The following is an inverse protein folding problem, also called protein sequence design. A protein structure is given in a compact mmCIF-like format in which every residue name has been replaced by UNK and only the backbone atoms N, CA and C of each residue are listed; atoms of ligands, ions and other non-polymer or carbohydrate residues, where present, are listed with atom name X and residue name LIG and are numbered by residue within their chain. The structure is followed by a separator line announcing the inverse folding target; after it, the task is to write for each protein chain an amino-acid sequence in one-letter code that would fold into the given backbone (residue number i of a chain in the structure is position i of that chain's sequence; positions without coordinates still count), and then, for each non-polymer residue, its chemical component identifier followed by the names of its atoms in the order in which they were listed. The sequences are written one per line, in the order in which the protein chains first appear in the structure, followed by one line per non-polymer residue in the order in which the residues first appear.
data_IF_681584090275
#
_entry.id   IF_681584090275
#
_cell.length_a   1.000
_cell.length_b   1.000
_cell.length_c   1.000
_cell.angle_alpha   90.00
_cell.angle_beta   90.00
_cell.angle_gamma   90.00
#
_symmetry.space_group_name_H-M   'P 1'
#
loop_
_entity.id
_entity.type
_entity.pdbx_description
1 polymer ?
#
# COMPACT_ATOMS: atom_id res chain seq x y z
N UNK A 1 27.66 18.53 2.45
CA UNK A 1 28.27 18.14 3.29
C UNK A 1 27.29 18.25 5.17
N UNK A 2 27.39 19.36 5.43
CA UNK A 2 26.89 19.87 6.60
C UNK A 2 25.35 18.97 6.85
N UNK A 3 24.35 19.45 5.49
CA UNK A 3 22.92 18.99 6.10
C UNK A 3 23.05 17.00 6.21
N UNK A 4 23.81 16.30 5.57
CA UNK A 4 23.90 15.07 5.57
C UNK A 4 24.34 14.98 6.85
N UNK A 5 25.24 15.25 7.50
CA UNK A 5 25.76 14.73 8.75
C UNK A 5 24.94 15.31 10.00
N UNK A 6 23.80 16.63 9.57
CA UNK A 6 22.80 16.49 10.85
C UNK A 6 21.82 15.70 10.39
N UNK A 7 21.04 14.53 9.50
CA UNK A 7 20.68 14.21 9.22
C UNK A 7 20.62 12.60 10.04
N UNK A 8 22.33 12.27 9.67
CA UNK A 8 22.88 11.01 10.07
C UNK A 8 23.11 11.04 12.35
N UNK A 9 23.28 12.20 12.29
CA UNK A 9 23.27 12.51 13.82
C UNK A 9 22.11 12.72 14.04
N UNK A 10 21.17 13.04 13.55
CA UNK A 10 19.63 12.69 14.16
C UNK A 10 19.05 11.21 14.32
N UNK A 11 19.68 10.75 13.01
CA UNK A 11 19.22 9.52 12.76
C UNK A 11 20.00 8.21 14.15
N UNK A 12 21.14 8.74 14.54
CA UNK A 12 22.32 8.19 15.49
C UNK A 12 21.16 8.42 16.86
N UNK A 13 21.46 9.54 17.14
CA UNK A 13 20.54 9.96 18.19
C UNK A 13 19.12 9.42 18.11
N UNK A 14 18.19 8.74 17.61
CA UNK A 14 16.94 8.57 17.60
C UNK A 14 17.18 7.26 18.18
N UNK A 15 18.70 6.56 17.06
CA UNK A 15 18.76 4.94 17.69
C UNK A 15 18.65 4.97 18.96
N UNK A 16 19.69 5.72 19.75
CA UNK A 16 19.64 5.98 21.33
C UNK A 16 18.60 5.80 22.27
N UNK A 17 17.08 6.38 21.59
CA UNK A 17 16.13 6.43 22.16
C UNK A 17 15.39 4.80 22.14
N UNK A 18 16.36 3.81 21.87
CA UNK A 18 15.50 2.11 21.80
C UNK A 18 15.30 1.59 23.31
N UNK A 19 15.34 2.63 24.41
CA UNK A 19 15.46 2.32 25.50
C UNK A 19 13.79 2.65 25.84
N UNK A 20 13.18 3.15 25.23
CA UNK A 20 11.55 3.25 25.50
C UNK A 20 11.05 2.24 24.96
N UNK A 21 11.35 1.23 24.25
CA UNK A 21 10.84 -0.01 23.52
C UNK A 21 10.43 -1.14 24.71
N UNK A 22 9.43 -1.35 25.10
CA UNK A 22 8.71 -2.87 26.07
C UNK A 22 9.56 -3.99 25.46
N UNK A 23 10.11 -4.47 26.05
CA UNK A 23 10.71 -6.27 25.85
C UNK A 23 9.89 -7.15 24.45
N UNK A 24 9.83 -7.07 23.47
CA UNK A 24 9.57 -7.74 22.63
C UNK A 24 8.89 -9.00 22.41
N UNK A 25 7.96 -9.11 22.00
CA UNK A 25 6.58 -10.40 21.91
C UNK A 25 6.80 -10.71 20.84
N UNK A 26 6.90 -10.57 19.74
CA UNK A 26 6.78 -11.68 18.52
C UNK A 26 8.21 -11.57 17.64
N UNK A 27 8.23 -13.23 16.92
CA UNK A 27 9.33 -12.98 15.62
C UNK A 27 9.18 -12.90 14.62
N UNK A 28 8.05 -13.37 14.33
CA UNK A 28 7.38 -13.64 13.59
C UNK A 28 5.51 -13.92 12.80
N UNK A 29 4.81 -13.08 12.15
CA UNK A 29 3.55 -13.42 12.26
C UNK A 29 3.03 -13.40 10.40
N UNK A 30 2.95 -14.27 10.18
CA UNK A 30 2.05 -14.67 8.40
C UNK A 30 0.52 -14.92 8.56
N UNK A 31 0.39 -14.28 7.83
CA UNK A 31 -1.34 -14.46 7.50
C UNK A 31 -1.15 -14.89 5.77
N UNK A 32 -1.89 -16.35 5.57
CA UNK A 32 -2.19 -16.75 4.74
C UNK A 32 -3.69 -16.99 4.23
N UNK A 33 -3.99 -15.82 3.11
CA UNK A 33 -5.36 -15.89 2.63
C UNK A 33 -5.33 -16.75 1.76
N UNK A 34 -5.66 -18.02 1.38
CA UNK A 34 -6.43 -19.00 0.96
C UNK A 34 -7.40 -19.06 0.10
N UNK A 35 -8.58 -18.29 0.54
CA UNK A 35 -10.17 -17.87 -0.44
C UNK A 35 -10.47 -16.51 -0.07
N UNK A 36 -10.52 -15.28 -1.25
CA UNK A 36 -10.99 -14.59 -0.86
C UNK A 36 -12.12 -14.20 -1.81
N UNK A 37 -13.62 -13.98 -1.44
CA UNK A 37 -14.60 -14.08 -2.11
C UNK A 37 -15.23 -12.51 -2.47
N UNK A 38 -15.54 -12.04 -3.30
CA UNK A 38 -15.80 -12.62 -4.73
C UNK A 38 -14.40 -12.42 -5.83
N UNK A 39 -13.56 -12.04 -5.43
CA UNK A 39 -12.33 -11.35 -6.02
C UNK A 39 -11.83 -13.03 -6.83
N UNK A 40 -12.06 -13.99 -6.23
CA UNK A 40 -11.08 -15.46 -6.74
C UNK A 40 -11.67 -15.90 -7.48
N UNK A 41 -13.78 -15.60 -7.94
CA UNK A 41 -14.05 -16.35 -8.10
C UNK A 41 -14.59 -15.27 -9.63
N UNK A 42 -14.82 -14.41 -9.20
CA UNK A 42 -15.18 -13.32 -10.00
C UNK A 42 -14.00 -12.11 -11.13
N UNK A 43 -12.66 -12.42 -10.80
CA UNK A 43 -11.66 -11.83 -11.31
C UNK A 43 -11.46 -13.23 -12.47
N UNK A 44 -11.29 -12.34 -14.13
CA UNK A 44 -11.09 -13.22 -14.78
C UNK A 44 -9.20 -14.46 -14.92
N UNK A 45 -8.31 -13.26 -13.92
CA UNK A 45 -7.12 -13.94 -13.01
C UNK A 45 -7.89 -14.24 -11.79
N UNK A 46 -8.30 -15.79 -11.38
CA UNK A 46 -8.84 -15.79 -10.51
C UNK A 46 -7.93 -15.73 -9.27
N UNK A 47 -6.61 -15.51 -8.73
CA UNK A 47 -5.46 -15.16 -7.79
C UNK A 47 -4.43 -14.37 -8.46
N UNK A 48 -4.03 -13.94 -7.73
CA UNK A 48 -4.40 -13.26 -6.44
C UNK A 48 -5.80 -12.14 -6.22
N UNK A 49 -6.57 -12.31 -5.18
CA UNK A 49 -7.30 -10.76 -4.38
C UNK A 49 -6.04 -9.78 -4.52
N UNK A 50 -7.14 -8.26 -4.44
CA UNK A 50 -6.55 -7.31 -4.06
C UNK A 50 -5.51 -7.53 -2.17
N UNK A 51 -6.37 -8.20 -1.66
CA UNK A 51 -6.19 -8.22 -0.37
C UNK A 51 -5.06 -9.64 -0.13
N UNK A 52 -5.04 -10.58 -0.38
CA UNK A 52 -4.22 -11.72 -0.99
C UNK A 52 -2.90 -11.00 -1.28
N UNK A 53 -2.67 -10.21 -2.35
CA UNK A 53 -1.49 -9.48 -2.84
C UNK A 53 -0.77 -8.59 -1.72
N UNK A 54 -1.91 -7.85 -0.62
CA UNK A 54 -1.30 -7.23 0.16
C UNK A 54 -0.63 -7.93 1.83
N UNK A 55 -1.45 -9.12 1.63
CA UNK A 55 -1.03 -10.15 2.60
C UNK A 55 0.26 -10.68 2.46
N UNK A 56 0.49 -11.45 1.17
CA UNK A 56 1.51 -11.80 0.77
C UNK A 56 2.96 -10.87 0.71
N UNK A 57 2.50 -10.35 0.30
CA UNK A 57 3.68 -9.08 0.29
C UNK A 57 4.24 -8.83 1.99
N UNK A 58 3.15 -8.35 2.94
CA UNK A 58 2.82 -7.94 3.89
C UNK A 58 4.38 -9.49 4.76
N UNK A 59 3.80 -10.46 4.36
CA UNK A 59 4.63 -11.74 4.71
C UNK A 59 5.65 -12.20 4.07
N UNK A 60 5.95 -11.98 3.11
CA UNK A 60 7.23 -11.91 1.97
C UNK A 60 8.04 -10.75 2.69
N UNK A 61 7.76 -9.73 3.09
CA UNK A 61 8.98 -8.83 4.26
C UNK A 61 8.84 -9.34 5.62
N UNK A 62 7.94 -9.73 6.23
CA UNK A 62 8.50 -10.31 7.37
C UNK A 62 9.24 -11.25 7.72
N UNK A 63 9.66 -12.27 6.79
CA UNK A 63 10.37 -13.36 6.61
C UNK A 63 11.58 -13.08 6.09
N UNK A 64 11.66 -11.45 5.45
CA UNK A 64 13.07 -10.75 4.80
C UNK A 64 13.57 -10.58 6.26
N UNK A 65 12.84 -9.66 7.06
CA UNK A 65 13.17 -8.86 8.28
C UNK A 65 13.31 -10.36 9.15
N UNK A 66 12.81 -11.21 9.44
CA UNK A 66 13.40 -12.59 10.35
C UNK A 66 14.67 -12.91 10.18
N UNK A 67 15.35 -12.63 8.75
CA UNK A 67 16.26 -13.19 7.93
C UNK A 67 17.36 -12.56 8.68
N UNK A 68 17.01 -10.98 8.56
CA UNK A 68 17.59 -9.59 8.76
C UNK A 68 18.41 -9.95 10.21
N UNK A 69 17.04 -10.40 11.01
CA UNK A 69 17.58 -10.06 12.82
C UNK A 69 17.99 -10.98 12.86
N UNK A 70 17.81 -12.72 12.38
CA UNK A 70 19.38 -13.43 12.94
C UNK A 70 20.39 -13.10 11.74
N UNK A 71 20.36 -13.19 11.40
CA UNK A 71 22.11 -12.43 10.46
C UNK A 71 22.69 -11.50 11.52
N UNK A 72 22.29 -10.25 11.69
CA UNK A 72 22.68 -9.06 12.44
C UNK A 72 22.84 -9.74 14.06
N UNK A 73 22.03 -10.90 14.58
CA UNK A 73 22.48 -11.33 15.62
C UNK A 73 23.75 -12.30 15.67
N UNK A 74 23.39 -13.39 14.79
CA UNK A 74 24.86 -14.31 14.86
C UNK A 74 25.90 -13.49 14.37
N UNK A 75 26.52 -12.36 13.84
CA UNK A 75 27.04 -11.48 13.77
C UNK A 75 27.90 -10.35 14.83
N UNK A 76 26.69 -10.46 15.14
CA UNK A 76 26.80 -8.63 16.04
C UNK A 76 26.54 -9.11 17.65
N UNK A 77 25.99 -10.15 17.64
CA UNK A 77 25.37 -10.55 19.27
C UNK A 77 26.69 -11.59 19.93
N UNK A 78 27.37 -11.30 20.08
CA UNK A 78 28.32 -12.69 20.90
C UNK A 78 27.60 -13.32 22.20
N UNK A 79 27.73 -15.06 21.46
CA UNK A 79 27.17 -15.55 23.02
C UNK A 79 27.71 -15.45 24.10
N UNK A 80 29.32 -15.22 23.79
CA UNK A 80 30.11 -15.69 25.03
C UNK A 80 30.37 -14.06 25.83
N UNK A 81 30.11 -12.92 25.47
CA UNK A 81 30.48 -11.85 25.94
C UNK A 81 29.50 -10.79 25.94
N UNK A 82 29.54 -9.57 27.24
CA UNK A 82 28.07 -9.13 27.39
C UNK A 82 27.75 -8.14 25.89
N UNK A 83 26.63 -8.19 25.71
CA UNK A 83 25.98 -7.14 24.77
C UNK A 83 26.10 -5.86 25.27
N UNK A 84 27.19 -4.99 24.81
CA UNK A 84 27.41 -3.67 25.60
C UNK A 84 26.87 -3.07 24.36
N UNK A 85 26.28 -1.42 25.07
CA UNK A 85 25.72 -0.18 24.30
C UNK A 85 25.66 -0.35 22.87
N UNK A 86 27.18 -0.21 23.04
CA UNK A 86 27.71 0.54 21.56
C UNK A 86 27.54 -0.48 20.79
N UNK A 87 27.31 -2.02 20.76
CA UNK A 87 27.48 -3.69 19.85
C UNK A 87 26.05 -3.28 19.64
N UNK A 88 25.11 -3.30 20.81
CA UNK A 88 23.52 -2.69 20.42
C UNK A 88 23.39 -1.86 19.83
N UNK A 89 24.04 -0.79 19.50
CA UNK A 89 23.85 0.34 18.34
C UNK A 89 24.27 -0.15 17.26
N UNK A 90 25.27 -0.56 17.38
CA UNK A 90 26.25 -1.30 15.88
C UNK A 90 25.20 -2.53 15.43
N UNK A 91 24.70 -3.15 15.98
CA UNK A 91 23.42 -4.20 15.51
C UNK A 91 22.27 -3.79 14.75
N UNK A 92 21.82 -2.44 15.73
CA UNK A 92 20.32 -2.08 14.73
C UNK A 92 20.82 -1.26 13.86
N UNK A 93 22.15 -0.83 14.16
CA UNK A 93 22.44 0.21 12.87
C UNK A 93 22.83 -1.17 11.16
N UNK A 94 23.39 -2.29 11.81
CA UNK A 94 23.60 -2.88 10.63
C UNK A 94 22.40 -3.70 10.06
N UNK A 95 21.68 -3.92 10.75
CA UNK A 95 20.31 -4.65 10.01
C UNK A 95 19.23 -3.57 9.99
N UNK A 96 19.21 -2.26 10.20
CA UNK A 96 18.42 -1.45 9.43
C UNK A 96 19.38 -1.09 7.99
N UNK A 97 20.80 -0.93 7.77
CA UNK A 97 21.25 -0.71 6.64
C UNK A 97 21.01 -1.80 5.61
N UNK A 98 20.96 -3.40 6.29
CA UNK A 98 20.68 -4.13 5.39
C UNK A 98 18.45 -4.05 5.64
N UNK A 99 18.05 -4.22 6.24
CA UNK A 99 16.77 -3.58 6.05
C UNK A 99 16.08 -2.66 4.80
N UNK A 100 16.99 -1.68 4.69
CA UNK A 100 17.11 -0.61 3.61
C UNK A 100 17.19 -1.24 2.10
N UNK A 101 18.57 -1.42 2.38
CA UNK A 101 18.81 -2.66 0.89
C UNK A 101 18.07 -3.64 0.43
N UNK A 102 17.22 -4.51 1.80
CA UNK A 102 16.05 -5.56 1.11
C UNK A 102 15.18 -4.96 0.48
N UNK A 103 14.76 -3.45 0.96
CA UNK A 103 13.64 -3.47 0.59
C UNK A 103 13.95 -2.74 -0.62
N UNK A 104 15.03 -2.04 -0.70
CA UNK A 104 15.41 -1.02 -2.05
C UNK A 104 15.27 -1.83 -3.26
N UNK A 105 15.81 -2.83 -3.24
CA UNK A 105 16.19 -3.55 -4.13
C UNK A 105 15.17 -5.34 -4.29
N UNK A 106 14.79 -5.80 -2.75
CA UNK A 106 13.79 -6.83 -3.15
C UNK A 106 12.43 -6.33 -3.63
N UNK A 107 12.12 -5.03 -3.25
CA UNK A 107 10.98 -3.95 -3.87
C UNK A 107 10.71 -4.93 -5.68
N UNK A 108 11.92 -4.73 -6.09
CA UNK A 108 11.74 -4.71 -7.85
C UNK A 108 12.01 -6.26 -7.86
N UNK A 109 12.15 -7.13 -7.03
CA UNK A 109 12.07 -8.54 -7.71
C UNK A 109 10.74 -9.06 -8.16
N UNK A 110 10.87 -10.76 -8.99
CA UNK A 110 9.83 -10.97 -9.47
C UNK A 110 9.41 -11.80 -8.76
N UNK A 111 8.86 -11.62 -7.27
CA UNK A 111 7.97 -12.23 -6.17
C UNK A 111 7.21 -11.81 -5.58
N UNK A 112 6.54 -11.98 -4.76
CA UNK A 112 5.57 -11.00 -3.85
C UNK A 112 6.25 -10.05 -2.72
N UNK A 113 6.12 -9.10 -3.43
CA UNK A 113 7.11 -7.94 -2.33
C UNK A 113 6.74 -6.79 -3.73
N UNK A 114 6.99 -5.21 -3.30
CA UNK A 114 6.55 -4.19 -3.60
C UNK A 114 5.75 -4.19 -5.12
N UNK A 115 6.93 -4.16 -6.27
CA UNK A 115 6.34 -3.78 -7.59
C UNK A 115 5.18 -5.21 -8.08
N UNK A 116 5.21 -6.32 -6.95
CA UNK A 116 4.60 -7.30 -7.82
C UNK A 116 3.15 -6.90 -7.04
N UNK A 117 2.76 -6.19 -6.11
CA UNK A 117 1.95 -6.12 -5.50
C UNK A 117 1.72 -5.04 -5.59
N UNK A 118 2.08 -4.12 -6.42
CA UNK A 118 1.39 -2.18 -7.30
C UNK A 118 0.90 -3.27 -8.02
N UNK A 119 1.21 -4.07 -9.34
CA UNK A 119 0.75 -4.41 -10.29
C UNK A 119 -0.81 -5.74 -9.90
N UNK A 120 -0.55 -6.28 -8.90
CA UNK A 120 -2.08 -7.00 -8.33
C UNK A 120 -2.82 -5.95 -8.54
N UNK A 121 -2.64 -4.99 -7.57
CA UNK A 121 -3.86 -4.55 -7.21
C UNK A 121 -4.12 -3.11 -8.68
N UNK A 122 -3.78 -2.67 -9.67
CA UNK A 122 -4.20 -2.73 -10.92
C UNK A 122 -5.01 -3.46 -11.44
N UNK A 123 -4.24 -4.90 -11.82
CA UNK A 123 -5.31 -5.71 -12.11
C UNK A 123 -6.57 -5.97 -11.24
N UNK A 124 -6.55 -6.17 -9.98
CA UNK A 124 -7.88 -6.51 -8.90
C UNK A 124 -8.80 -5.62 -9.49
N UNK A 125 -8.65 -3.98 -10.30
CA UNK A 125 -9.89 -3.04 -10.21
C UNK A 125 -9.61 -3.58 -12.20
N UNK A 126 -9.17 -3.64 -12.94
CA UNK A 126 -9.48 -4.51 -14.44
C UNK A 126 -10.18 -5.45 -14.10
N UNK A 127 -10.05 -6.79 -13.50
CA UNK A 127 -10.50 -7.87 -13.45
C UNK A 127 -11.90 -7.72 -12.86
N UNK A 128 -12.31 -6.77 -11.53
CA UNK A 128 -14.05 -6.92 -11.67
C UNK A 128 -14.66 -6.00 -12.65
N UNK A 129 -13.74 -5.47 -13.54
CA UNK A 129 -14.49 -4.96 -14.66
C UNK A 129 -14.70 -5.75 -16.15
N UNK A 130 -14.50 -7.08 -16.07
CA UNK A 130 -14.32 -8.35 -16.69
C UNK A 130 -13.09 -8.15 -17.19
N UNK A 131 -11.59 -7.19 -17.20
CA UNK A 131 -10.52 -7.51 -18.24
C UNK A 131 -9.62 -8.04 -17.39
N UNK A 132 -9.63 -9.42 -18.66
CA UNK A 132 -8.27 -9.57 -18.34
C UNK A 132 -6.95 -9.28 -18.09
N UNK A 133 -6.15 -9.89 -17.39
CA UNK A 133 -4.88 -8.74 -17.28
C UNK A 133 -3.89 -10.01 -16.41
N UNK A 134 -2.28 -9.93 -17.00
CA UNK A 134 -1.15 -10.29 -16.42
C UNK A 134 -0.30 -9.79 -15.45
N UNK A 135 0.44 -9.64 -14.40
CA UNK A 135 1.50 -9.32 -13.81
C UNK A 135 2.66 -9.61 -14.37
N UNK A 136 3.41 -7.89 -15.13
CA UNK A 136 4.41 -8.19 -15.64
C UNK A 136 6.05 -8.35 -14.27
N UNK A 137 5.69 -8.39 -13.19
CA UNK A 137 6.36 -8.22 -12.08
C UNK A 137 6.66 -9.95 -11.42
N UNK A 138 6.59 -11.25 -12.31
CA UNK A 138 6.57 -12.43 -11.92
C UNK A 138 7.25 -13.23 -12.18
N UNK A 139 8.39 -14.27 -11.76
CA UNK A 139 9.43 -14.99 -12.18
C UNK A 139 9.01 -16.19 -13.06
N UNK A 140 7.54 -16.48 -13.45
CA UNK A 140 7.42 -17.26 -14.48
C UNK A 140 6.52 -16.79 -15.69
N UNK A 141 7.03 -15.71 -15.88
CA UNK A 141 6.32 -15.12 -16.86
C UNK A 141 7.17 -13.78 -17.37
N UNK A 142 7.47 -12.71 -16.26
CA UNK A 142 8.07 -11.59 -17.27
C UNK A 142 8.74 -10.82 -15.59
N UNK A 143 9.46 -9.55 -16.16
CA UNK A 143 10.31 -8.83 -14.72
C UNK A 143 10.63 -7.73 -15.37
N UNK A 144 9.71 -6.88 -15.73
CA UNK A 144 9.16 -5.44 -16.10
C UNK A 144 8.48 -4.51 -15.59
N UNK A 145 8.01 -4.74 -14.63
CA UNK A 145 7.53 -4.20 -13.37
C UNK A 145 5.55 -3.30 -14.60
N UNK A 146 5.09 -4.32 -15.35
CA UNK A 146 3.79 -3.68 -15.92
C UNK A 146 2.87 -4.84 -15.88
N UNK A 147 1.40 -4.36 -16.40
CA UNK A 147 0.00 -4.73 -16.33
C UNK A 147 -0.09 -5.10 -17.80
N UNK A 148 0.01 -6.29 -18.11
CA UNK A 148 -0.39 -6.91 -19.62
C UNK A 148 -1.24 -7.59 -19.97
N UNK A 149 -2.00 -7.84 -21.13
CA UNK A 149 -2.80 -8.64 -21.85
C UNK A 149 -4.22 -7.95 -21.98
N UNK A 150 -4.31 -7.13 -21.62
CA UNK A 150 -5.44 -5.98 -21.71
C UNK A 150 -5.42 -4.99 -23.50
N UNK A 151 -6.75 -5.25 -23.87
CA UNK A 151 -7.17 -4.97 -24.81
C UNK A 151 -7.23 -3.23 -24.98
N UNK A 152 -6.98 -2.62 -26.15
CA UNK A 152 -7.29 -1.24 -26.56
C UNK A 152 -9.00 -1.15 -26.52
N UNK A 153 -9.76 -2.10 -27.22
CA UNK A 153 -10.99 -1.86 -26.80
C UNK A 153 -11.79 -1.87 -25.75
N UNK A 154 -10.83 -2.71 -24.93
CA UNK A 154 -11.62 -2.97 -23.04
C UNK A 154 -11.20 -1.74 -22.43
N UNK A 155 -10.26 -1.20 -22.73
CA UNK A 155 -9.72 0.16 -22.52
C UNK A 155 -10.65 1.34 -22.82
N UNK A 156 -11.29 1.18 -24.04
CA UNK A 156 -12.23 2.24 -24.69
C UNK A 156 -13.46 2.22 -23.91
N UNK A 157 -13.75 0.67 -24.12
CA UNK A 157 -15.00 0.34 -23.38
C UNK A 157 -15.05 0.80 -21.65
N UNK A 158 -14.04 0.69 -21.17
CA UNK A 158 -14.03 1.19 -19.77
C UNK A 158 -13.98 2.84 -19.27
N UNK A 159 -13.34 3.42 -20.63
CA UNK A 159 -13.47 4.69 -20.43
C UNK A 159 -14.86 5.26 -20.43
N UNK A 160 -15.43 4.65 -22.03
CA UNK A 160 -16.89 5.17 -22.05
C UNK A 160 -17.91 4.74 -20.88
N UNK A 161 -17.95 3.54 -20.57
CA UNK A 161 -18.80 2.60 -19.76
C UNK A 161 -18.31 3.47 -18.52
N UNK A 162 -17.75 3.16 -17.66
CA UNK A 162 -16.51 3.14 -15.86
C UNK A 162 -16.04 4.05 -16.05
N UNK A 163 -15.53 5.68 -16.70
CA UNK A 163 -14.69 6.30 -16.52
C UNK A 163 -13.95 6.02 -14.92
N UNK A 164 -14.61 6.20 -13.59
CA UNK A 164 -13.91 6.12 -12.60
C UNK A 164 -13.30 4.86 -12.19
N UNK A 165 -13.92 3.59 -12.80
CA UNK A 165 -12.86 2.08 -12.69
C UNK A 165 -11.71 2.58 -13.56
N UNK A 166 -11.90 3.05 -14.97
CA UNK A 166 -10.20 3.19 -15.35
C UNK A 166 -9.49 3.91 -14.65
N UNK A 167 -9.85 5.30 -13.86
CA UNK A 167 -9.30 5.83 -13.26
C UNK A 167 -8.93 4.95 -11.54
N UNK A 168 -9.80 4.40 -11.37
CA UNK A 168 -9.49 4.21 -9.75
C UNK A 168 -8.40 2.60 -10.54
N UNK A 169 -8.16 2.50 -11.99
CA UNK A 169 -7.37 1.14 -12.10
C UNK A 169 -5.76 1.87 -12.36
N UNK A 170 -5.77 3.24 -12.70
CA UNK A 170 -4.26 3.77 -12.79
C UNK A 170 -3.71 3.88 -11.05
N UNK A 171 -4.63 4.40 -10.82
CA UNK A 171 -4.42 4.83 -9.01
C UNK A 171 -3.98 3.58 -7.93
N UNK A 172 -4.46 2.64 -8.26
CA UNK A 172 -4.50 0.95 -7.48
C UNK A 172 -3.96 0.74 -7.20
N UNK A 173 -2.41 0.94 -7.82
CA UNK A 173 -1.24 -0.17 -7.25
C UNK A 173 -0.46 0.99 -6.36
N UNK A 174 -0.28 2.30 -6.40
CA UNK A 174 -0.13 3.05 -5.34
C UNK A 174 -0.83 3.05 -3.88
N UNK A 175 -1.89 2.49 -3.93
CA UNK A 175 -2.93 2.12 -2.67
C UNK A 175 -1.97 0.84 -1.81
N UNK A 176 -1.45 0.12 -2.97
CA UNK A 176 -0.16 -0.97 -2.50
C UNK A 176 0.57 -0.44 -0.77
N UNK A 177 1.23 0.16 -1.57
CA UNK A 177 2.38 0.98 -0.80
C UNK A 177 1.79 1.81 0.80
N UNK A 178 0.93 2.64 0.35
CA UNK A 178 -0.02 3.08 1.30
C UNK A 178 -0.98 2.12 2.20
N UNK A 179 -1.58 1.33 1.44
CA UNK A 179 -2.28 0.53 2.50
C UNK A 179 -1.60 -0.37 3.33
N UNK A 180 -0.31 -1.09 2.66
CA UNK A 180 1.23 -1.63 3.07
C UNK A 180 1.59 -1.14 4.79
N UNK A 181 1.67 0.56 4.64
CA UNK A 181 2.17 1.47 5.62
C UNK A 181 1.14 1.00 7.16
N UNK A 182 0.24 1.80 6.09
CA UNK A 182 -0.70 0.73 7.17
C UNK A 182 -1.05 0.15 8.09
N UNK A 183 -0.98 -0.61 7.52
CA UNK A 183 -0.84 -1.73 8.17
C UNK A 183 0.08 -2.43 9.19
N UNK A 184 1.33 -2.34 8.95
CA UNK A 184 2.72 -2.16 8.97
C UNK A 184 3.00 -1.85 10.64
N UNK A 185 2.19 -0.03 10.45
CA UNK A 185 2.09 0.68 11.61
C UNK A 185 1.11 0.30 12.52
N UNK A 186 -0.08 0.07 12.45
CA UNK A 186 -1.13 -0.46 13.47
C UNK A 186 -0.85 -1.24 13.90
N UNK A 187 -0.41 -3.08 13.13
CA UNK A 187 0.05 -4.03 13.60
C UNK A 187 1.35 -3.43 14.26
N UNK A 188 2.31 -3.02 14.38
CA UNK A 188 3.92 -2.91 14.73
C UNK A 188 3.14 -2.08 15.93
N UNK A 189 2.57 -0.87 15.99
CA UNK A 189 1.78 -0.46 17.48
C UNK A 189 1.41 -1.42 18.56
N UNK A 190 0.23 -2.61 18.28
CA UNK A 190 -0.05 -2.67 18.97
C UNK A 190 0.53 -4.39 19.27
N UNK A 191 1.35 -4.76 18.72
CA UNK A 191 2.52 -6.14 18.22
C UNK A 191 3.36 -6.12 18.44
N UNK A 192 4.18 -6.07 19.72
CA UNK A 192 5.70 -5.38 19.61
C UNK A 192 6.70 -6.59 19.00
N UNK A 193 7.79 -6.20 18.92
CA UNK A 193 8.53 -7.19 17.87
C UNK A 193 10.01 -7.34 18.34
N UNK A 194 11.01 -7.84 17.39
CA UNK A 194 12.07 -7.83 18.19
C UNK A 194 13.12 -7.27 16.79
N UNK A 195 12.54 -7.25 15.38
CA UNK A 195 13.01 -6.12 14.37
C UNK A 195 11.71 -5.24 13.90
N UNK A 196 12.24 -3.88 13.79
CA UNK A 196 11.14 -3.04 13.41
C UNK A 196 10.94 -2.58 12.06
N UNK A 197 9.98 -2.69 11.26
CA UNK A 197 9.89 -2.21 9.83
C UNK A 197 9.68 -0.66 9.17
N UNK A 198 10.90 -0.14 9.93
CA UNK A 198 10.71 0.89 10.03
C UNK A 198 11.37 1.38 8.34
N UNK A 199 12.43 0.65 8.08
CA UNK A 199 13.13 0.91 6.73
C UNK A 199 11.95 1.00 5.76
N UNK A 200 11.20 -0.10 6.02
CA UNK A 200 9.71 -0.38 4.76
C UNK A 200 8.45 0.82 4.37
N UNK A 201 8.63 1.20 5.73
CA UNK A 201 7.71 2.89 5.94
C UNK A 201 8.28 4.03 5.07
N UNK A 202 9.61 4.24 5.38
CA UNK A 202 10.44 4.93 5.03
C UNK A 202 9.90 4.80 3.34
N UNK A 203 10.86 3.80 3.01
CA UNK A 203 10.76 2.99 1.00
C UNK A 203 9.31 3.64 0.82
N UNK A 204 8.39 2.83 1.13
CA UNK A 204 7.22 3.39 0.51
C UNK A 204 6.75 4.54 0.37
N UNK A 205 6.61 4.93 1.60
CA UNK A 205 6.50 6.74 1.82
C UNK A 205 7.24 7.50 0.44
N UNK A 206 8.96 7.24 0.55
CA UNK A 206 9.60 7.58 -0.65
C UNK A 206 8.82 7.43 -1.91
N UNK A 207 8.86 6.34 -2.17
CA UNK A 207 8.39 5.39 -3.44
C UNK A 207 7.61 6.37 -3.85
N UNK A 208 6.32 6.37 -3.00
CA UNK A 208 4.59 7.15 -3.79
C UNK A 208 5.14 8.18 -4.50
N UNK A 209 6.29 9.53 -3.19
CA UNK A 209 6.37 10.57 -3.25
C UNK A 209 7.68 10.49 -4.80
N UNK A 210 7.82 9.49 -4.74
CA UNK A 210 9.01 9.86 -6.28
C UNK A 210 8.29 9.11 -7.14
N UNK A 211 7.36 8.37 -7.01
CA UNK A 211 6.30 8.19 -8.68
C UNK A 211 6.02 9.37 -8.67
N UNK A 212 5.07 10.30 -7.91
CA UNK A 212 4.30 11.68 -8.21
C UNK A 212 5.68 12.31 -8.57
N UNK A 213 6.74 12.39 -8.35
CA UNK A 213 8.17 13.24 -8.86
C UNK A 213 8.44 13.05 -10.58
N UNK A 214 8.55 11.77 -11.26
CA UNK A 214 8.46 10.98 -11.82
C UNK A 214 7.18 11.87 -13.01
N UNK A 215 5.97 11.52 -12.64
CA UNK A 215 4.96 12.13 -12.74
C UNK A 215 4.68 13.65 -13.27
N UNK A 216 4.89 13.92 -12.23
CA UNK A 216 4.94 15.46 -12.49
C UNK A 216 6.23 16.17 -12.56
N UNK A 217 6.89 15.53 -13.94
CA UNK A 217 8.30 16.11 -14.84
C UNK A 217 8.20 15.46 -15.93
N UNK A 218 8.74 16.28 -16.80
CA UNK A 218 9.02 16.13 -18.35
C UNK A 218 9.69 14.77 -18.70
N UNK A 219 10.51 13.93 -17.31
CA UNK A 219 11.04 12.59 -17.97
C UNK A 219 9.99 11.68 -18.67
N UNK A 220 9.25 11.85 -18.00
CA UNK A 220 7.87 10.85 -18.56
C UNK A 220 7.61 11.03 -20.03
N UNK A 221 8.22 12.44 -20.47
CA UNK A 221 7.81 12.58 -21.76
C UNK A 221 9.22 11.78 -22.84
N UNK A 222 10.13 11.63 -22.03
CA UNK A 222 11.01 10.95 -22.98
C UNK A 222 11.02 9.17 -22.43
N UNK A 223 10.11 8.82 -21.46
CA UNK A 223 10.10 7.38 -21.02
C UNK A 223 8.64 7.21 -22.51
N UNK A 224 7.63 8.32 -22.75
CA UNK A 224 7.10 7.85 -23.84
C UNK A 224 7.52 7.32 -25.07
N UNK A 225 8.44 8.14 -25.16
CA UNK A 225 9.27 7.70 -26.83
C UNK A 225 10.34 6.35 -26.67
N UNK A 226 10.70 6.75 -25.54
CA UNK A 226 12.31 5.37 -25.74
C UNK A 226 11.28 3.97 -25.10
N UNK A 227 10.06 4.11 -24.08
CA UNK A 227 9.75 2.89 -24.04
C UNK A 227 8.83 2.21 -25.08
N UNK A 228 8.31 3.29 -25.54
CA UNK A 228 7.31 2.48 -26.64
C UNK A 228 8.30 2.01 -28.30
N UNK A 229 9.71 2.21 -27.94
CA UNK A 229 10.60 1.59 -29.15
C UNK A 229 11.11 0.31 -28.22
N UNK A 230 10.79 0.19 -27.16
CA UNK A 230 11.12 -1.31 -26.39
C UNK A 230 9.84 -2.26 -26.24
N UNK A 231 8.79 -1.88 -26.41
CA UNK A 231 7.41 -2.38 -26.50
C UNK A 231 7.27 -3.24 -27.83
N UNK A 232 6.31 -3.96 -27.14
CA UNK A 232 5.79 -5.36 -28.63
C UNK A 232 4.71 -4.46 -29.56
N UNK A 233 4.82 -4.87 -30.35
CA UNK A 233 3.69 -3.83 -31.86
C UNK A 233 2.26 -4.14 -31.16
N UNK A 234 2.20 -5.07 -30.31
CA UNK A 234 0.69 -6.35 -29.99
C UNK A 234 0.49 -5.60 -28.61
N UNK A 235 -0.59 -4.77 -28.92
CA UNK A 235 -1.18 -3.86 -27.88
C UNK A 235 -1.13 -5.11 -26.58
N UNK A 236 -1.80 -6.17 -26.92
CA UNK A 236 -1.59 -7.13 -25.56
C UNK A 236 -0.83 -6.97 -24.85
N UNK A 237 0.24 -7.12 -25.46
CA UNK A 237 1.75 -7.54 -24.87
C UNK A 237 2.49 -6.20 -24.24
N UNK A 238 1.72 -4.92 -24.58
CA UNK A 238 1.96 -3.81 -23.99
C UNK A 238 2.24 -3.35 -22.29
N UNK A 239 1.75 -2.72 -21.44
CA UNK A 239 1.84 -2.09 -20.29
C UNK A 239 -0.15 -1.25 -20.28
N UNK A 240 -0.97 -1.53 -19.68
CA UNK A 240 -2.23 -1.12 -19.57
C UNK A 240 -2.10 0.47 -19.46
N UNK A 241 -1.12 1.08 -19.13
CA UNK A 241 -1.37 2.88 -19.04
C UNK A 241 -0.02 3.02 -18.96
N UNK A 242 0.65 2.70 -19.10
CA UNK A 242 2.61 3.25 -19.45
C UNK A 242 2.89 3.93 -17.62
N UNK A 243 2.68 5.04 -17.73
CA UNK A 243 3.02 5.93 -16.38
C UNK A 243 1.77 6.46 -15.83
N UNK A 244 1.31 5.63 -14.62
CA UNK A 244 0.08 5.91 -13.90
C UNK A 244 -0.60 6.87 -13.57
N UNK A 245 0.44 7.62 -13.37
CA UNK A 245 -0.47 9.01 -12.81
C UNK A 245 -0.77 9.98 -14.11
N UNK A 246 0.40 10.02 -14.95
CA UNK A 246 0.25 10.89 -15.89
C UNK A 246 -1.15 10.38 -16.46
N UNK A 247 -1.47 9.36 -17.17
CA UNK A 247 -2.80 8.62 -17.35
C UNK A 247 -3.39 8.92 -16.79
N UNK A 248 -3.97 8.50 -15.43
CA UNK A 248 -4.82 9.33 -14.60
C UNK A 248 -5.52 10.75 -14.46
N UNK A 249 -4.37 11.12 -14.75
CA UNK A 249 -4.32 13.07 -15.12
C UNK A 249 -4.83 13.52 -15.93
N UNK A 250 -4.42 12.60 -17.04
CA UNK A 250 -5.00 12.79 -18.39
C UNK A 250 -6.19 12.77 -18.66
N UNK A 251 -7.13 11.30 -18.58
CA UNK A 251 -8.22 10.72 -18.65
C UNK A 251 -9.08 11.37 -17.24
N UNK A 252 -8.64 11.96 -16.08
CA UNK A 252 -9.22 12.82 -15.31
C UNK A 252 -9.57 14.46 -16.19
N UNK A 253 -8.72 14.90 -16.45
CA UNK A 253 -8.99 16.21 -17.27
C UNK A 253 -9.71 16.46 -18.40
N UNK A 254 -9.48 14.94 -19.07
CA UNK A 254 -10.17 14.91 -20.57
C UNK A 254 -11.52 13.33 -20.30
N UNK A 255 -12.57 13.62 -19.61
CA UNK A 255 -13.28 12.77 -19.67
C UNK A 255 -14.32 12.47 -20.92
N UNK A 256 -14.59 13.49 -21.77
CA UNK A 256 -15.36 13.25 -22.93
C UNK A 256 -14.60 13.11 -23.79
N UNK A 257 -13.28 12.93 -23.90
CA UNK A 257 -12.13 12.29 -24.93
C UNK A 257 -12.21 11.14 -25.12
N UNK A 258 -12.56 10.37 -26.09
CA UNK A 258 -12.31 8.88 -26.40
C UNK A 258 -10.85 8.27 -26.02
N UNK A 259 -10.62 7.27 -25.64
CA UNK A 259 -9.34 6.40 -25.20
C UNK A 259 -8.95 6.33 -26.73
N UNK A 260 -9.13 6.02 -28.11
CA UNK A 260 -8.48 6.21 -29.31
C UNK A 260 -8.17 7.57 -29.39
N UNK A 261 -8.59 8.95 -29.03
CA UNK A 261 -7.69 10.14 -29.11
C UNK A 261 -6.19 10.68 -29.10
N UNK A 262 -5.93 9.22 -28.26
CA UNK A 262 -4.41 9.04 -28.20
C UNK A 262 -3.96 8.70 -29.12
N UNK A 263 -2.50 9.24 -28.96
CA UNK A 263 -1.21 9.30 -30.06
C UNK A 263 -1.51 7.71 -30.54
N UNK A 264 -1.25 7.85 -32.18
CA UNK A 264 -0.87 6.50 -32.42
C UNK A 264 0.05 5.78 -31.83
N UNK A 265 0.50 4.39 -31.43
CA UNK A 265 1.38 3.74 -31.08
C UNK A 265 2.31 3.72 -32.20
N UNK A 266 3.61 3.90 -31.81
CA UNK A 266 5.14 4.24 -32.82
C UNK A 266 5.43 2.82 -33.15
N UNK A 267 5.27 2.92 -34.48
CA UNK A 267 5.90 1.07 -35.19
C UNK A 267 4.76 -0.09 -35.17
N UNK A 268 3.33 0.02 -34.76
CA UNK A 268 2.70 -0.98 -34.01
C UNK A 268 1.02 -0.41 -34.00
N UNK A 269 0.04 -1.56 -33.72
CA UNK A 269 -1.07 -1.63 -33.78
C UNK A 269 -1.74 -0.55 -32.72
N UNK A 270 -2.88 0.51 -32.78
CA UNK A 270 -3.21 0.88 -31.52
C UNK A 270 -3.11 2.26 -31.11
N UNK A 271 -3.33 2.34 -29.65
CA UNK A 271 -3.11 3.78 -29.30
C UNK A 271 -1.96 3.81 -28.32
N UNK A 272 -1.26 4.90 -28.50
CA UNK A 272 0.12 5.19 -27.70
C UNK A 272 -0.25 4.95 -25.88
N UNK A 273 -0.36 4.20 -25.47
CA UNK A 273 -1.09 4.31 -23.59
C UNK A 273 0.17 5.23 -22.64
N UNK A 274 1.34 5.56 -23.36
CA UNK A 274 1.88 6.50 -22.01
C UNK A 274 1.29 7.82 -22.60
N UNK A 275 1.49 8.70 -21.55
CA UNK A 275 0.98 9.43 -21.65
C UNK A 275 2.43 10.45 -20.54
N UNK A 276 3.00 11.55 -21.90
CA UNK A 276 3.69 12.53 -21.09
C UNK A 276 3.15 13.88 -20.18
N UNK A 277 4.02 14.06 -19.34
CA UNK A 277 3.82 15.06 -18.33
C UNK A 277 3.32 16.52 -19.40
N UNK A 278 3.87 16.23 -20.82
CA UNK A 278 4.01 17.69 -21.77
C UNK A 278 2.59 17.56 -22.90
N UNK A 279 2.04 15.98 -22.50
CA UNK A 279 0.96 16.20 -23.45
C UNK A 279 -0.62 16.44 -22.17
N UNK A 280 0.01 16.68 -21.20
CA UNK A 280 -1.11 17.18 -20.48
C UNK A 280 -1.13 18.48 -20.47
N UNK A 281 -2.59 18.96 -19.68
CA UNK A 281 -3.04 20.56 -20.04
C UNK A 281 -2.45 21.54 -18.69
N UNK A 282 -2.19 22.75 -18.85
CA UNK A 282 -1.77 23.25 -17.50
C UNK A 282 -2.56 23.14 -16.40
N UNK A 283 -3.82 22.94 -16.13
CA UNK A 283 -4.07 22.84 -14.77
C UNK A 283 -4.07 20.99 -14.29
N UNK A 284 -3.82 19.72 -15.55
CA UNK A 284 -3.73 18.68 -15.36
C UNK A 284 -2.12 18.65 -14.41
N UNK A 285 -1.42 19.19 -15.10
CA UNK A 285 0.25 19.69 -14.82
C UNK A 285 0.58 20.05 -13.46
N UNK A 286 -0.52 21.49 -13.11
CA UNK A 286 -0.38 22.10 -12.16
C UNK A 286 -1.30 21.22 -11.06
N UNK A 287 -2.05 20.60 -11.39
CA UNK A 287 -2.91 19.35 -10.54
C UNK A 287 -1.76 17.71 -10.10
N UNK A 288 -0.66 17.80 -10.83
CA UNK A 288 -0.36 16.88 -10.31
C UNK A 288 1.11 17.31 -9.44
N UNK A 289 1.31 18.27 -9.95
CA UNK A 289 2.42 19.22 -8.79
C UNK A 289 1.60 19.30 -7.63
N UNK A 290 0.54 19.26 -7.36
CA UNK A 290 -0.62 19.27 -5.76
C UNK A 290 -0.37 18.12 -5.44
N UNK A 291 -0.54 17.23 -6.27
CA UNK A 291 -0.22 16.03 -5.47
C UNK A 291 0.71 15.50 -5.31
N UNK A 292 2.07 15.42 -5.97
CA UNK A 292 3.35 15.32 -5.29
C UNK A 292 3.25 16.44 -3.84
N UNK A 293 3.02 17.16 -3.93
CA UNK A 293 3.24 18.09 -2.36
C UNK A 293 2.50 17.21 -1.34
N UNK A 294 1.31 16.78 -1.45
CA UNK A 294 0.43 16.20 -0.81
C UNK A 294 1.01 15.12 -0.31
N UNK A 295 1.87 14.14 -1.63
CA UNK A 295 2.23 12.53 -0.81
C UNK A 295 3.54 12.81 -0.09
N UNK A 296 4.06 13.79 0.56
CA UNK A 296 5.22 13.99 1.53
C UNK A 296 4.20 13.72 2.56
N UNK A 297 2.82 14.18 2.92
CA UNK A 297 2.21 13.53 4.04
C UNK A 297 2.23 11.97 5.14
N UNK A 298 2.43 11.19 3.35
CA UNK A 298 3.27 10.19 3.81
C UNK A 298 4.51 9.58 4.33
N UNK A 299 5.33 10.54 4.89
CA UNK A 299 6.29 11.10 5.66
C UNK A 299 5.99 11.12 7.57
N UNK A 300 4.88 11.50 6.91
CA UNK A 300 4.42 12.18 8.60
C UNK A 300 3.94 10.67 9.76
N UNK A 301 5.30 10.29 9.62
CA UNK A 301 4.54 8.69 10.33
C UNK A 301 5.90 8.71 11.67
N UNK A 302 6.06 8.95 12.79
CA UNK A 302 6.45 8.55 13.81
C UNK A 302 7.31 6.97 13.73
N UNK A 303 7.33 6.57 13.45
CA UNK A 303 7.43 4.92 13.19
C UNK A 303 8.51 4.80 12.46
N UNK A 304 8.75 6.25 11.31
CA UNK A 304 9.94 6.04 10.72
C UNK A 304 11.15 5.93 10.90
N UNK A 305 11.22 7.42 12.36
CA UNK A 305 12.10 7.62 12.79
C UNK A 305 12.04 6.86 14.82
N UNK A 306 11.92 5.80 14.74
CA UNK A 306 11.60 4.40 15.39
C UNK A 306 10.43 4.46 17.12
N UNK A 307 9.49 5.55 16.38
CA UNK A 307 9.30 5.74 17.61
C UNK A 307 7.92 4.68 17.18
N UNK A 308 7.76 3.78 17.79
CA UNK A 308 6.36 3.23 17.35
C UNK A 308 5.31 2.91 18.17
N UNK A 309 5.24 4.13 19.64
CA UNK A 309 4.48 4.18 20.73
C UNK A 309 5.13 5.34 21.34
N UNK A 310 4.38 5.84 21.33
CA UNK A 310 4.15 7.21 22.43
C UNK A 310 3.22 6.69 23.43
N UNK A 311 4.06 6.43 24.90
CA UNK A 311 3.30 5.87 25.99
C UNK A 311 2.44 7.73 26.89
N UNK A 312 1.01 7.46 27.28
CA UNK A 312 0.25 8.52 28.09
C UNK A 312 0.25 7.43 29.12
N UNK A 313 1.53 8.21 30.12
CA UNK A 313 1.88 7.76 31.85
C UNK A 313 1.70 5.71 31.30
N UNK A 314 0.83 5.30 33.00
CA UNK A 314 1.01 3.80 32.78
C UNK A 314 0.01 2.88 32.06
N UNK A 315 -1.11 3.54 31.52
CA UNK A 315 -2.16 2.71 31.49
C UNK A 315 -2.40 2.71 29.75
N UNK A 316 -1.77 4.15 29.11
CA UNK A 316 -1.85 4.51 27.95
C UNK A 316 -0.60 4.54 27.03
N UNK A 317 -1.09 4.30 25.95
CA UNK A 317 -0.37 4.81 24.46
C UNK A 317 -1.12 5.00 23.65
N UNK A 318 -0.75 5.63 22.68
CA UNK A 318 -0.97 5.89 21.03
C UNK A 318 0.28 6.28 20.37
N UNK A 319 -0.23 6.15 18.96
CA UNK A 319 0.64 6.82 17.46
C UNK A 319 0.03 7.34 16.86
N UNK A 320 0.46 8.36 15.59
CA UNK A 320 -0.24 8.63 14.68
C UNK A 320 0.30 8.60 13.55
N UNK A 321 -0.25 8.41 12.64
CA UNK A 321 0.56 8.60 11.47
C UNK A 321 -0.29 9.71 9.81
N UNK A 322 -0.16 10.64 8.87
CA UNK A 322 -0.93 10.38 8.42
C UNK A 322 -0.35 9.87 6.75
N UNK A 323 -1.84 9.76 5.96
CA UNK A 323 -1.54 9.07 4.80
C UNK A 323 -2.15 9.99 3.45
N UNK A 324 -1.54 10.04 2.37
CA UNK A 324 -2.24 10.23 1.36
C UNK A 324 -2.35 9.50 0.04
N UNK A 325 -3.14 8.85 -0.44
CA UNK A 325 -3.66 8.50 -1.51
C UNK A 325 -4.42 8.74 -2.87
N UNK A 326 -4.07 8.83 -3.87
CA UNK A 326 -4.97 9.22 -4.99
C UNK A 326 -6.26 8.50 -5.10
N UNK A 327 -7.22 8.77 -5.91
CA UNK A 327 -8.37 8.28 -5.74
C UNK A 327 -8.98 8.63 -7.01
N UNK A 328 -10.32 7.89 -7.61
CA UNK A 328 -10.49 8.18 -9.08
C UNK A 328 -11.09 9.39 -9.30
N UNK A 329 -11.91 9.84 -8.18
CA UNK A 329 -12.54 11.45 -7.67
C UNK A 329 -11.50 12.18 -7.28
N UNK A 330 -10.06 12.07 -7.28
CA UNK A 330 -9.38 13.05 -7.11
C UNK A 330 -7.94 12.85 -5.50
N UNK A 331 -8.02 12.75 -4.30
CA UNK A 331 -7.49 11.92 -3.46
C UNK A 331 -8.45 11.81 -1.93
N UNK A 332 -7.71 10.64 -1.33
CA UNK A 332 -7.86 11.19 0.08
C UNK A 332 -6.51 11.70 0.73
N UNK A 333 -6.98 12.16 2.12
CA UNK A 333 -5.83 12.36 2.99
C UNK A 333 -6.53 11.92 4.71
N UNK A 334 -5.80 11.25 5.28
CA UNK A 334 -6.24 10.99 6.42
C UNK A 334 -4.81 11.29 7.32
N UNK A 335 -5.38 10.64 8.61
CA UNK A 335 -5.26 11.17 10.16
C UNK A 335 -5.27 9.70 10.36
N UNK A 336 -4.33 8.65 11.09
CA UNK A 336 -4.76 7.16 11.53
C UNK A 336 -4.41 7.02 13.12
N UNK A 337 -4.97 7.32 14.04
CA UNK A 337 -4.73 7.49 15.62
C UNK A 337 -4.68 5.78 16.56
N UNK A 338 -3.73 5.17 15.93
CA UNK A 338 -3.99 3.66 17.07
C UNK A 338 -3.75 4.43 18.12
N UNK A 339 -4.74 3.25 18.90
CA UNK A 339 -4.73 4.20 20.68
C UNK A 339 -4.34 2.71 21.42
N UNK A 340 -3.51 2.27 22.50
CA UNK A 340 -4.06 1.14 23.18
C UNK A 340 -4.19 2.14 25.04
N UNK A 341 -5.36 1.69 25.32
CA UNK A 341 -5.92 2.12 26.75
C UNK A 341 -6.24 0.83 27.40
N UNK A 342 -5.61 0.86 28.74
CA UNK A 342 -5.47 -0.34 29.41
C UNK A 342 -5.06 -1.90 28.20
N UNK A 343 -6.19 -2.78 28.19
CA UNK A 343 -6.32 -3.99 27.90
C UNK A 343 -7.16 -3.90 26.43
N UNK A 344 -7.26 -2.66 25.58
CA UNK A 344 -7.60 -2.67 24.53
C UNK A 344 -7.58 -1.84 23.64
N UNK A 345 -7.37 -2.17 22.31
CA UNK A 345 -6.72 -1.54 21.32
C UNK A 345 -7.53 -0.72 20.49
N UNK A 346 -7.27 0.49 20.27
CA UNK A 346 -8.70 1.30 19.99
C UNK A 346 -7.96 1.98 18.34
N UNK A 347 -9.01 1.84 17.22
CA UNK A 347 -8.10 3.22 16.07
C UNK A 347 -9.59 4.10 15.95
N UNK A 348 -8.76 5.46 15.58
CA UNK A 348 -9.48 6.36 15.33
C UNK A 348 -8.49 6.99 13.72
N UNK A 349 -9.45 6.74 12.74
CA UNK A 349 -9.13 7.25 11.69
C UNK A 349 -9.62 8.91 11.02
N UNK A 350 -9.52 10.02 11.31
CA UNK A 350 -10.39 11.05 10.18
C UNK A 350 -9.65 11.04 8.32
N UNK A 351 -10.83 11.61 7.52
CA UNK A 351 -10.39 11.38 6.47
C UNK A 351 -10.54 12.37 5.76
N UNK A 352 -10.30 13.04 4.84
CA UNK A 352 -10.61 14.28 3.67
C UNK A 352 -10.56 13.85 2.50
N UNK A 353 -11.82 13.56 2.14
CA UNK A 353 -11.77 12.94 0.13
C UNK A 353 -11.75 14.54 -0.54
N UNK A 354 -11.29 14.78 -1.52
CA UNK A 354 -11.14 16.11 -2.41
C UNK A 354 -11.32 15.45 -3.43
N UNK A 355 -12.37 16.07 -4.34
CA UNK A 355 -12.10 16.63 -5.87
C UNK A 355 -11.55 17.53 -6.14
N UNK A 356 -11.72 18.06 -7.35
CA UNK A 356 -11.24 19.47 -8.01
C UNK A 356 -12.37 20.86 -7.87
N UNK A 357 -13.35 20.19 -7.10
CA UNK A 357 -14.62 21.14 -6.79
C UNK A 357 -15.10 20.90 -5.37
N UNK A 358 -15.27 19.98 -4.65
CA UNK A 358 -15.54 19.98 -3.08
C UNK A 358 -14.50 19.28 -2.30
N UNK A 359 -15.09 18.96 -1.17
CA UNK A 359 -14.53 18.23 -0.20
C UNK A 359 -15.76 17.50 0.91
N UNK A 360 -15.38 16.57 1.25
CA UNK A 360 -15.88 15.05 1.71
C UNK A 360 -14.94 14.58 2.91
N UNK A 361 -15.62 13.88 3.87
CA UNK A 361 -15.16 13.74 5.25
C UNK A 361 -15.34 12.18 5.23
N UNK A 362 -14.67 11.48 5.94
CA UNK A 362 -14.91 10.45 6.43
C UNK A 362 -14.06 9.79 8.17
N UNK A 363 -14.62 8.85 8.71
CA UNK A 363 -13.95 8.37 9.92
C UNK A 363 -14.25 6.68 10.04
N UNK A 364 -13.30 6.35 10.74
CA UNK A 364 -13.12 4.97 10.95
C UNK A 364 -12.42 4.79 12.30
N UNK A 365 -13.30 3.90 13.43
CA UNK A 365 -13.90 3.24 14.42
C UNK A 365 -12.86 2.11 14.61
N UNK A 366 -12.18 1.38 14.83
CA UNK A 366 -11.05 0.03 15.29
C UNK A 366 -11.58 -0.26 16.80
N UNK A 367 -11.59 -1.80 16.71
CA UNK A 367 -11.32 -2.19 18.10
C UNK A 367 -10.66 -3.73 17.38
N UNK A 368 -9.58 -3.78 17.92
CA UNK A 368 -8.72 -5.04 18.03
C UNK A 368 -7.84 -5.39 18.79
N UNK A 369 -7.65 -6.99 18.53
CA UNK A 369 -7.04 -8.12 19.64
C UNK A 369 -8.19 -8.77 20.53
N UNK A 370 -9.53 -8.07 20.56
CA UNK A 370 -10.89 -8.70 21.40
C UNK A 370 -10.85 -9.91 21.61
N UNK A 371 -9.91 -10.49 22.83
CA UNK A 371 -10.08 -11.72 23.17
C UNK A 371 -12.00 -12.17 23.72
N UNK A 372 -12.68 -12.82 22.79
CA UNK A 372 -13.75 -13.24 23.17
C UNK A 372 -13.76 -15.06 23.64
N UNK A 373 -12.80 -15.27 23.53
CA UNK A 373 -12.43 -16.71 24.99
C UNK A 373 -11.23 -16.92 24.81
N UNK A 374 -10.49 -17.71 25.39
CA UNK A 374 -8.86 -18.02 25.06
C UNK A 374 -8.52 -18.75 23.92
N UNK A 375 -9.11 -18.71 22.85
CA UNK A 375 -9.24 -19.56 21.17
C UNK A 375 -9.47 -18.39 20.48
N UNK A 376 -10.54 -17.40 20.90
CA UNK A 376 -11.49 -16.55 19.55
C UNK A 376 -10.43 -15.43 20.01
N UNK A 377 -10.16 -14.58 19.07
CA UNK A 377 -9.60 -13.21 19.22
C UNK A 377 -10.30 -12.63 18.05
N UNK A 378 -11.13 -11.41 17.85
CA UNK A 378 -11.79 -10.30 16.82
C UNK A 378 -11.45 -8.97 16.89
N UNK A 379 -11.26 -8.30 15.78
CA UNK A 379 -11.23 -7.15 15.20
C UNK A 379 -12.62 -6.89 14.83
N UNK A 380 -12.93 -5.61 14.97
CA UNK A 380 -14.21 -4.89 14.15
C UNK A 380 -13.59 -3.72 13.83
N UNK A 381 -13.65 -2.97 12.10
CA UNK A 381 -13.44 -2.00 12.22
C UNK A 381 -14.90 -1.19 11.25
N UNK A 382 -15.51 -0.17 12.21
CA UNK A 382 -16.65 0.48 11.22
C UNK A 382 -15.86 1.68 10.21
N UNK A 383 -16.68 2.22 9.18
CA UNK A 383 -16.14 2.83 8.56
C UNK A 383 -16.78 3.94 7.57
N UNK A 384 -17.26 5.35 7.86
CA UNK A 384 -18.05 5.93 7.43
C UNK A 384 -17.23 7.02 6.70
N UNK A 385 -18.03 7.49 5.39
CA UNK A 385 -17.80 8.37 4.89
C UNK A 385 -19.11 9.09 3.93
N UNK A 386 -18.38 11.18 3.12
CA UNK A 386 -19.13 11.49 2.60
C UNK A 386 -18.16 11.59 1.40
N UNK A 387 -17.89 11.08 0.40
CA UNK A 387 -17.23 11.43 -0.88
C UNK A 387 -17.62 11.93 -1.90
N UNK A 388 -16.66 12.65 -2.53
CA UNK A 388 -17.29 13.36 -4.22
C UNK A 388 -17.35 11.62 -4.85
N UNK A 389 -17.82 11.92 -5.77
CA UNK A 389 -18.79 10.85 -6.71
C UNK A 389 -17.91 11.24 -8.09
N UNK A 390 -17.49 11.94 -8.52
CA UNK A 390 -16.47 12.10 -9.66
C UNK A 390 -15.40 13.27 -9.13
N UNK A 391 -14.67 13.48 -9.98
CA UNK A 391 -13.70 14.73 -10.24
C UNK A 391 -13.89 15.96 -10.12
N UNK A 392 -15.08 16.69 -11.41
CA UNK A 392 -15.72 17.49 -11.72
C UNK A 392 -17.14 17.74 -11.18
N UNK A 393 -18.08 17.14 -10.83
CA UNK A 393 -18.95 17.00 -9.74
C UNK A 393 -18.87 18.06 -8.71
N UNK A 394 -19.83 18.65 -8.02
CA UNK A 394 -20.56 18.93 -6.70
C UNK A 394 -20.84 17.92 -5.73
N UNK A 395 -21.19 17.04 -6.33
CA UNK A 395 -22.17 15.99 -6.03
C UNK A 395 -21.43 14.85 -4.97
N UNK A 396 -21.67 14.94 -3.93
CA UNK A 396 -21.44 13.50 -2.92
C UNK A 396 -22.43 12.53 -2.28
N UNK A 397 -21.14 11.32 -1.92
CA UNK A 397 -22.10 10.58 -1.71
C UNK A 397 -21.50 9.81 -0.10
N UNK A 398 -22.69 9.83 0.54
CA UNK A 398 -22.67 8.93 1.99
C UNK A 398 -22.46 7.64 2.15
N UNK A 399 -21.76 7.25 2.34
CA UNK A 399 -21.46 5.70 2.67
C UNK A 399 -20.98 5.15 3.67
N UNK A 400 -20.75 4.01 4.19
CA UNK A 400 -20.50 2.75 5.31
C UNK A 400 -19.61 1.39 4.85
N UNK A 401 -18.85 1.02 5.38
CA UNK A 401 -18.15 -0.06 5.72
C UNK A 401 -18.04 -0.66 6.81
N UNK A 402 -18.62 -2.47 7.01
CA UNK A 402 -18.23 -2.93 8.42
C UNK A 402 -17.44 -3.85 8.62
N UNK A 403 -16.32 -4.34 8.91
CA UNK A 403 -15.15 -5.02 8.76
C UNK A 403 -15.47 -5.83 9.96
N UNK A 404 -15.30 -7.24 9.92
CA UNK A 404 -15.17 -8.28 10.91
C UNK A 404 -14.16 -9.36 10.53
N UNK A 405 -13.06 -9.18 11.44
CA UNK A 405 -11.80 -10.30 11.50
C UNK A 405 -11.82 -11.00 12.90
N UNK A 406 -11.79 -12.53 12.48
CA UNK A 406 -11.96 -13.86 13.69
C UNK A 406 -10.95 -14.68 13.36
N UNK A 407 -10.59 -14.99 14.49
CA UNK A 407 -9.06 -15.36 14.98
C UNK A 407 -9.13 -16.90 15.64
N UNK A 408 -9.72 -17.88 15.55
CA UNK A 408 -9.52 -19.36 16.06
C UNK A 408 -8.18 -19.90 16.23
N UNK A 409 -7.64 -20.05 17.49
CA UNK A 409 -6.54 -20.61 17.47
C UNK A 409 -6.41 -22.25 17.93
N UNK A 410 -6.27 -22.73 16.88
CA UNK A 410 -6.12 -24.51 16.68
C UNK A 410 -5.00 -24.89 17.81
N UNK A 411 -3.78 -24.11 17.37
CA UNK A 411 -2.49 -24.42 18.54
C UNK A 411 -2.05 -23.40 18.94
N UNK A 412 -0.72 -23.22 19.79
CA UNK A 412 0.20 -21.82 20.31
C UNK A 412 0.51 -21.21 19.14
N UNK A 413 0.81 -21.66 17.79
CA UNK A 413 1.29 -20.82 16.88
C UNK A 413 0.44 -20.70 15.53
N UNK A 414 -0.66 -21.76 15.48
CA UNK A 414 -1.43 -21.19 14.16
C UNK A 414 -2.90 -21.34 14.63
N UNK A 415 -3.38 -20.25 14.03
CA UNK A 415 -5.23 -19.85 13.95
C UNK A 415 -5.93 -20.23 12.93
N UNK A 416 -7.15 -20.52 12.42
CA UNK A 416 -7.69 -20.32 10.94
C UNK A 416 -8.28 -18.79 11.53
N UNK A 417 -8.27 -18.02 10.36
CA UNK A 417 -8.47 -16.57 10.16
C UNK A 417 -9.24 -16.52 9.20
N UNK A 418 -10.93 -15.91 9.72
CA UNK A 418 -11.88 -15.50 8.86
C UNK A 418 -12.50 -13.93 8.60
N UNK A 419 -12.42 -13.23 7.42
CA UNK A 419 -12.33 -11.82 7.54
C UNK A 419 -13.71 -11.52 6.49
N UNK A 420 -14.70 -10.50 7.18
CA UNK A 420 -15.82 -10.62 6.43
C UNK A 420 -15.90 -8.64 6.13
N UNK A 421 -16.56 -8.17 5.00
CA UNK A 421 -16.15 -6.43 4.84
C UNK A 421 -17.31 -6.83 4.28
N UNK A 422 -18.32 -5.64 4.82
CA UNK A 422 -19.75 -5.41 3.87
C UNK A 422 -19.35 -3.70 4.04
N UNK A 423 -19.87 -3.33 2.42
CA UNK A 423 -19.94 -1.92 2.58
C UNK A 423 -20.84 -1.57 1.23
N UNK A 424 -21.10 -0.25 0.98
CA UNK A 424 -22.46 0.16 0.92
C UNK A 424 -21.18 1.30 -0.42
N UNK A 425 -22.06 1.61 -1.65
CA UNK A 425 -21.51 2.50 -2.63
C UNK A 425 -20.23 3.17 -1.82
N UNK A 426 -19.27 3.38 -2.72
CA UNK A 426 -17.74 4.31 -2.49
C UNK A 426 -16.97 3.73 -2.61
N UNK A 427 -15.42 4.87 -2.16
CA UNK A 427 -14.55 3.64 -2.62
C UNK A 427 -13.80 3.67 -0.82
N UNK A 428 -12.79 2.63 -0.92
CA UNK A 428 -12.60 1.68 0.05
C UNK A 428 -11.11 1.59 -0.13
N UNK A 429 -10.00 2.26 0.06
CA UNK A 429 -8.56 1.55 -0.23
C UNK A 429 -8.35 -0.22 0.30
N UNK A 430 -7.85 -0.94 -0.80
CA UNK A 430 -7.71 -2.22 -0.40
C UNK A 430 -8.68 -3.04 -1.10
N UNK A 431 -10.11 -2.04 -2.04
CA UNK A 431 -11.78 -2.76 -2.21
C UNK A 431 -11.34 -2.27 -3.59
N UNK A 432 -11.47 -3.29 -4.80
CA UNK A 432 -11.44 -3.28 -5.88
C UNK A 432 -12.91 -2.31 -6.46
N UNK A 433 -14.29 -2.78 -5.89
CA UNK A 433 -15.61 -2.49 -6.02
C UNK A 433 -15.73 -0.65 -5.68
N UNK A 434 -16.53 -0.60 -6.53
CA UNK A 434 -16.71 1.16 -6.24
C UNK A 434 -18.29 1.16 -5.77
N UNK A 435 -18.91 -0.04 -5.67
CA UNK A 435 -20.45 -0.77 -5.67
C UNK A 435 -20.56 -1.36 -4.67
N UNK A 436 -21.61 -0.81 -4.03
CA UNK A 436 -21.57 -1.75 -2.88
C UNK A 436 -21.27 -3.12 -2.63
N UNK A 437 -20.42 -4.04 -2.01
CA UNK A 437 -19.47 -5.35 -1.76
C UNK A 437 -20.02 -6.24 -0.65
N UNK A 438 -19.96 -7.23 -0.17
CA UNK A 438 -19.64 -7.96 0.71
C UNK A 438 -18.94 -9.12 0.17
N UNK A 439 -17.37 -9.13 0.99
CA UNK A 439 -16.37 -9.69 0.54
C UNK A 439 -16.31 -10.76 1.77
N UNK A 440 -15.59 -11.89 1.75
CA UNK A 440 -15.22 -12.44 2.61
C UNK A 440 -14.23 -13.06 2.56
N UNK A 441 -13.26 -13.65 3.13
CA UNK A 441 -11.61 -14.04 3.21
C UNK A 441 -11.33 -15.43 4.32
N UNK A 442 -10.71 -16.57 3.80
CA UNK A 442 -10.18 -17.38 4.85
C UNK A 442 -8.94 -17.77 4.67
N UNK A 443 -8.32 -18.07 5.65
CA UNK A 443 -6.87 -18.50 5.80
C UNK A 443 -6.39 -18.67 6.75
N UNK A 444 -5.35 -19.03 6.68
CA UNK A 444 -4.18 -19.14 7.99
C UNK A 444 -3.29 -18.23 8.65
N UNK A 445 -3.32 -18.08 10.04
CA UNK A 445 -2.37 -17.06 10.92
C UNK A 445 -1.28 -18.02 11.35
N UNK A 446 -0.29 -17.39 10.69
CA UNK A 446 0.89 -18.63 12.12
C UNK A 446 1.94 -17.32 12.51
N UNK A 447 2.19 -17.96 14.02
CA UNK A 447 2.16 -16.37 14.82
C UNK A 447 3.87 -17.50 15.35
N UNK A 448 5.65 -16.86 15.47
CA UNK A 448 6.39 -17.31 16.22
C UNK A 448 6.41 -16.38 17.40
N UNK A 449 6.19 -16.80 18.34
CA UNK A 449 6.51 -15.66 19.79
C UNK A 449 8.07 -15.82 20.31
N UNK A 450 8.66 -14.44 20.68
CA UNK A 450 9.76 -14.63 21.47
C UNK A 450 9.79 -15.31 22.45
N UNK A 451 10.68 -16.71 22.60
CA UNK A 451 11.12 -17.27 23.93
C UNK A 451 11.57 -16.18 24.59
N UNK A 452 11.23 -15.54 25.65
CA UNK A 452 11.89 -15.09 26.95
C UNK A 452 12.31 -16.05 28.02
#
# INVERSE_FOLDING_TARGET
MKKLSVLLMSFWLSIGFTSAQDSARYQLRLSVPVIDLPQNRDLPYRHPSMNQALEFSADFYELGYLGIDKIGNVLLRPKTKEYTKGRKMLNAGFKYLLSAAFVKYGSELPIPLGVWAHEEFHRAVLGVNNINSKNGNWFPHRWDGTVYGVADQDLTELKSKHPDQLLYAYVAGVHSEVLLNRKISVEDFYKKRTLSKNALILYNAWYVWDYFKFSASPVTDSVKIWGAKNENPDPKQRDFAGADLTAWAYDMFNPDKPYTARDKFPNGEGVNRRVGYSDLSPDAQQYLLKQKKLSLLNFVNPAIFFINRIPLGKRASFNFFMQYAPAHFGNDISITLPIQYHNTDLLLGIHKFSNFKSEGYGLDLGLFNKKITKRLETDLTLRIWDQPESFYNDVKHTGAAIQLDARYNITKNIALAVSVNGKTKGWEMGNPYLKANLSSRFGLRYVLRSSR
#
